data_IF_179619919195
#
_entry.id   IF_179619919195
#
_cell.length_a   1.000
_cell.length_b   1.000
_cell.length_c   1.000
_cell.angle_alpha   90.00
_cell.angle_beta   90.00
_cell.angle_gamma   90.00
#
_symmetry.space_group_name_H-M   'P 1'
#
loop_
_entity.id
_entity.type
_entity.pdbx_description
1 polymer ?
#
# COMPACT_ATOMS: atom_id res chain seq x y z
N UNK A 1 0.36 19.84 -2.04
CA UNK A 1 -0.82 19.06 -2.42
C UNK A 1 -2.20 18.85 -1.83
N UNK A 2 -2.03 18.71 -0.64
CA UNK A 2 -4.02 18.73 0.23
C UNK A 2 -4.18 19.83 0.20
N UNK A 3 -3.82 21.37 -0.06
CA UNK A 3 -4.06 22.39 0.56
C UNK A 3 -5.09 22.35 -1.57
N UNK A 4 -4.75 21.71 -2.88
CA UNK A 4 -5.57 22.14 -3.93
C UNK A 4 -6.39 20.90 -3.84
N UNK A 5 -6.48 20.06 -3.70
CA UNK A 5 -7.19 18.56 -3.27
C UNK A 5 -8.53 19.36 -2.29
N UNK A 6 -8.53 19.94 -1.20
CA UNK A 6 -9.31 20.86 -0.45
C UNK A 6 -9.95 21.62 -1.62
N UNK A 7 -9.22 22.83 -2.16
CA UNK A 7 -10.27 23.79 -3.00
C UNK A 7 -10.86 23.13 -3.58
N UNK A 8 -10.74 22.19 -4.90
CA UNK A 8 -11.59 21.65 -5.18
C UNK A 8 -12.31 21.05 -5.09
N UNK A 9 -12.29 19.98 -3.81
CA UNK A 9 -13.54 19.16 -3.30
C UNK A 9 -14.16 20.08 -2.78
N UNK A 10 -14.60 21.09 -2.28
CA UNK A 10 -15.40 22.61 -1.62
C UNK A 10 -16.09 22.65 -2.86
N UNK A 11 -15.87 22.87 -3.77
CA UNK A 11 -16.52 23.48 -5.10
C UNK A 11 -17.47 22.27 -5.85
N UNK A 12 -17.05 21.32 -6.10
CA UNK A 12 -17.48 20.02 -7.21
C UNK A 12 -18.74 19.28 -5.88
N UNK A 13 -19.65 19.25 -6.49
CA UNK A 13 -20.81 18.75 -6.01
C UNK A 13 -21.14 17.51 -4.86
N UNK A 14 -21.52 17.68 -4.17
CA UNK A 14 -21.53 16.91 -2.63
C UNK A 14 -22.27 15.25 -3.23
N UNK A 15 -23.06 15.68 -3.93
CA UNK A 15 -23.74 14.50 -4.32
C UNK A 15 -23.12 13.36 -5.58
N UNK A 16 -21.94 13.77 -5.68
CA UNK A 16 -21.18 12.83 -6.83
C UNK A 16 -19.97 12.26 -6.16
N UNK A 17 -19.07 10.80 -6.78
CA UNK A 17 -18.14 10.88 -6.27
C UNK A 17 -16.85 11.47 -7.06
N UNK A 18 -15.78 11.71 -5.90
CA UNK A 18 -14.86 12.37 -6.69
C UNK A 18 -13.28 11.70 -6.75
N UNK A 19 -13.25 11.60 -7.71
CA UNK A 19 -11.86 10.84 -8.01
C UNK A 19 -10.48 11.19 -8.77
N UNK A 20 -9.49 10.97 -7.56
CA UNK A 20 -8.05 11.33 -7.44
C UNK A 20 -7.29 10.63 -8.87
N UNK A 21 -7.14 10.91 -9.88
CA UNK A 21 -6.48 10.48 -10.59
C UNK A 21 -4.52 10.31 -10.62
N UNK A 22 -3.92 8.89 -10.57
CA UNK A 22 -2.60 9.30 -10.28
C UNK A 22 -1.94 8.93 -9.18
N UNK A 23 -2.92 8.45 -8.10
CA UNK A 23 -2.11 8.70 -6.69
C UNK A 23 -2.69 7.39 -6.10
N UNK A 24 -1.32 6.94 -5.33
CA UNK A 24 -1.73 5.72 -4.96
C UNK A 24 -0.58 4.99 -4.04
N UNK A 25 0.48 6.13 -3.23
CA UNK A 25 0.79 5.88 -2.34
C UNK A 25 0.41 6.31 -0.75
N UNK A 26 0.17 5.07 0.33
CA UNK A 26 -0.26 5.07 1.13
C UNK A 26 -0.77 6.23 2.01
N UNK A 27 0.66 6.71 2.16
CA UNK A 27 0.23 8.64 2.90
C UNK A 27 -1.36 9.30 2.11
N UNK A 28 -0.72 9.33 0.52
CA UNK A 28 -1.52 10.58 -0.22
C UNK A 28 -3.10 9.79 -0.39
N UNK A 29 -2.97 8.76 0.15
CA UNK A 29 -4.63 7.77 0.23
C UNK A 29 -5.36 8.55 1.12
N UNK A 30 -4.74 8.33 2.91
CA UNK A 30 -4.94 9.15 3.81
C UNK A 30 -4.93 10.72 3.71
N UNK A 31 -4.43 11.39 2.90
CA UNK A 31 -4.64 13.39 2.20
C UNK A 31 -5.63 12.98 1.72
N UNK A 32 -6.06 12.16 1.00
CA UNK A 32 -6.91 12.52 -0.34
C UNK A 32 -8.68 12.28 0.46
N UNK A 33 -8.31 10.78 0.94
CA UNK A 33 -9.70 10.72 1.89
C UNK A 33 -10.39 11.67 2.65
N UNK A 34 -9.31 12.35 3.75
CA UNK A 34 -9.48 13.08 4.49
C UNK A 34 -9.81 14.30 3.63
N UNK A 35 -9.79 14.96 2.47
CA UNK A 35 -10.10 15.95 1.69
C UNK A 35 -11.17 15.76 0.78
N UNK A 36 -11.72 14.39 1.18
CA UNK A 36 -13.43 14.34 0.60
C UNK A 36 -13.01 13.43 -1.06
N UNK A 37 -11.90 13.16 -1.06
CA UNK A 37 -11.52 11.46 -2.42
C UNK A 37 -12.53 10.31 -1.98
N UNK A 38 -13.32 9.82 -2.90
CA UNK A 38 -13.88 8.38 -3.29
C UNK A 38 -12.47 7.67 -3.97
N UNK A 39 -12.61 7.70 -4.81
CA UNK A 39 -11.71 6.76 -6.21
C UNK A 39 -10.27 7.03 -6.03
N UNK A 40 -9.70 6.16 -6.78
CA UNK A 40 -8.00 6.58 -6.66
C UNK A 40 -7.57 5.57 -7.91
N UNK A 41 -6.71 5.73 -8.55
CA UNK A 41 -5.98 5.13 -9.68
C UNK A 41 -4.68 5.08 -9.60
N UNK A 42 -3.91 4.21 -9.25
CA UNK A 42 -2.15 4.31 -9.95
C UNK A 42 -1.64 3.22 -10.49
N UNK A 43 -0.73 3.18 -11.01
CA UNK A 43 0.28 2.10 -11.22
C UNK A 43 1.38 1.50 -10.73
N UNK A 44 1.43 2.53 -9.21
CA UNK A 44 3.06 3.22 -8.67
C UNK A 44 2.82 1.17 -7.41
N UNK A 45 1.73 0.78 -7.01
CA UNK A 45 1.75 -0.71 -6.70
C UNK A 45 2.87 -1.33 -7.06
N UNK A 46 2.13 -2.18 -8.41
CA UNK A 46 2.74 -2.59 -9.64
C UNK A 46 3.37 -2.27 -10.29
N UNK A 47 4.38 -1.16 -10.50
CA UNK A 47 5.46 -1.03 -10.74
C UNK A 47 6.52 -0.70 -9.48
N UNK A 48 6.06 -0.16 -8.52
CA UNK A 48 7.10 -0.66 -7.34
C UNK A 48 7.36 -1.97 -7.11
N UNK A 49 6.18 -2.76 -7.39
CA UNK A 49 5.96 -4.53 -6.91
C UNK A 49 7.59 -5.52 -7.77
N UNK A 50 7.01 -4.44 -8.90
CA UNK A 50 7.69 -5.49 -10.59
C UNK A 50 9.46 -4.74 -9.94
N UNK A 51 9.79 -4.05 -9.41
CA UNK A 51 11.50 -3.32 -9.34
C UNK A 51 11.19 -3.93 -7.79
N UNK A 52 10.99 -4.72 -7.00
CA UNK A 52 11.00 -5.48 -5.81
C UNK A 52 10.93 -4.80 -4.35
N UNK A 53 9.98 -3.58 -4.94
CA UNK A 53 9.61 -2.20 -3.52
C UNK A 53 8.21 -3.06 -3.34
N UNK A 54 8.54 -3.36 -1.73
CA UNK A 54 6.80 -4.26 -1.49
C UNK A 54 6.26 -3.73 -0.43
N UNK A 55 5.18 -3.01 -0.72
CA UNK A 55 4.21 -2.60 1.19
C UNK A 55 4.20 -3.06 1.97
N UNK A 56 4.94 -2.64 3.75
CA UNK A 56 4.01 -4.02 4.59
C UNK A 56 4.05 -2.50 5.71
N UNK A 57 3.01 -3.09 6.88
CA UNK A 57 2.74 -2.26 7.68
C UNK A 57 2.98 -1.27 8.16
N UNK A 58 4.86 -1.33 8.34
CA UNK A 58 5.56 -1.13 9.09
C UNK A 58 6.93 -0.57 7.53
N UNK A 59 6.04 -0.08 6.67
CA UNK A 59 6.81 0.75 5.74
C UNK A 59 7.62 -0.02 4.29
N UNK A 60 8.17 0.71 3.26
CA UNK A 60 8.49 -0.05 2.33
C UNK A 60 9.77 -1.07 2.51
N UNK A 61 9.77 -2.24 1.76
CA UNK A 61 11.05 -3.19 1.70
C UNK A 61 11.25 -3.29 0.49
N UNK A 62 12.68 -3.47 -0.01
CA UNK A 62 12.86 -4.02 -0.95
C UNK A 62 13.48 -5.59 -0.72
N UNK A 63 12.71 -6.54 -1.87
CA UNK A 63 13.06 -7.80 -1.41
C UNK A 63 14.23 -8.66 -1.95
N UNK A 64 14.96 -8.04 -2.92
CA UNK A 64 16.44 -8.00 -3.60
C UNK A 64 17.38 -7.92 -2.36
N UNK A 65 16.85 -6.94 -1.25
CA UNK A 65 18.21 -6.80 -0.56
C UNK A 65 18.80 -8.47 -0.12
N UNK A 66 19.97 -8.52 0.73
CA UNK A 66 20.24 -9.64 1.10
C UNK A 66 19.39 -10.18 2.27
N UNK A 67 18.96 -9.49 3.60
CA UNK A 67 19.18 -9.54 4.35
C UNK A 67 17.51 -10.87 4.53
N UNK A 68 17.47 -10.77 3.08
CA UNK A 68 15.83 -11.76 2.75
C UNK A 68 16.37 -12.97 2.27
N UNK A 69 17.47 -13.26 1.55
CA UNK A 69 18.05 -14.08 1.18
C UNK A 69 17.70 -15.85 1.54
N UNK A 70 17.48 -15.50 3.19
CA UNK A 70 17.69 -16.59 4.17
C UNK A 70 16.46 -16.66 5.07
N UNK A 71 15.22 -15.50 4.50
CA UNK A 71 14.60 -15.21 5.36
C UNK A 71 12.75 -16.27 5.28
N UNK A 72 12.61 -17.23 5.73
CA UNK A 72 11.85 -17.80 5.65
C UNK A 72 10.37 -17.91 6.10
N UNK A 73 10.52 -16.54 6.39
CA UNK A 73 9.09 -15.96 6.85
C UNK A 73 8.10 -15.59 5.87
N UNK A 74 6.93 -15.37 5.75
CA UNK A 74 6.00 -15.08 4.46
C UNK A 74 6.55 -13.24 4.62
N UNK A 75 5.90 -12.40 3.70
CA UNK A 75 6.62 -11.47 3.46
C UNK A 75 5.74 -10.34 4.45
N UNK A 76 4.59 -10.64 5.30
CA UNK A 76 3.66 -10.33 6.70
C UNK A 76 3.36 -11.31 7.03
N UNK A 77 3.27 -11.70 8.15
CA UNK A 77 2.59 -12.52 8.66
C UNK A 77 1.03 -12.69 8.89
N UNK A 78 0.88 -11.85 8.92
CA UNK A 78 -0.84 -11.26 8.93
C UNK A 78 -1.49 -11.09 7.62
N UNK A 79 -0.88 -11.02 6.89
CA UNK A 79 -1.59 -11.15 5.12
C UNK A 79 -1.91 -12.02 4.38
N UNK A 80 -2.71 -11.86 3.99
CA UNK A 80 -3.75 -12.85 3.97
C UNK A 80 -3.76 -13.48 2.27
N UNK A 81 -3.11 -12.39 1.33
CA UNK A 81 -2.71 -12.62 -0.13
C UNK A 81 -1.91 -13.95 -0.41
N UNK A 82 -2.75 -14.15 -2.08
CA UNK A 82 -2.07 -15.56 -2.12
C UNK A 82 -0.37 -15.79 -1.88
N UNK A 83 0.59 -14.57 -2.36
CA UNK A 83 1.70 -14.97 -2.18
C UNK A 83 2.56 -14.83 -0.26
N UNK A 84 1.57 -14.44 0.38
CA UNK A 84 1.68 -14.42 2.11
C UNK A 84 1.75 -15.67 2.63
N UNK A 85 0.68 -16.53 1.39
CA UNK A 85 0.21 -17.49 2.39
C UNK A 85 0.98 -18.63 1.99
N UNK A 86 2.11 -18.69 0.23
CA UNK A 86 2.36 -20.17 0.34
C UNK A 86 3.71 -19.61 -0.38
N UNK A 87 4.57 -18.49 -0.26
CA UNK A 87 5.93 -17.97 -0.38
C UNK A 87 6.64 -17.22 0.54
N UNK A 88 7.82 -17.69 0.53
CA UNK A 88 8.81 -16.90 1.54
C UNK A 88 9.66 -15.92 1.34
N UNK A 89 9.76 -14.87 2.08
CA UNK A 89 10.91 -13.61 1.58
C UNK A 89 11.95 -14.40 0.98
N UNK A 90 12.38 -15.52 1.70
CA UNK A 90 13.44 -16.10 0.41
C UNK A 90 13.42 -16.37 -0.99
N UNK A 91 12.26 -16.91 -1.31
CA UNK A 91 11.65 -17.09 -2.07
C UNK A 91 11.51 -16.16 -3.14
N UNK A 92 10.50 -15.41 -2.76
CA UNK A 92 10.62 -14.05 -3.45
C UNK A 92 11.48 -13.49 -3.58
N UNK A 93 12.95 -13.10 -2.64
CA UNK A 93 14.17 -13.11 -3.25
C UNK A 93 14.72 -13.33 -4.29
N UNK A 94 14.95 -14.74 -3.82
CA UNK A 94 15.00 -15.57 -5.01
C UNK A 94 15.08 -15.58 -6.63
N UNK A 95 13.54 -15.32 -6.86
CA UNK A 95 13.01 -15.12 -7.90
C UNK A 95 13.32 -13.62 -8.31
N UNK A 96 13.60 -12.88 -8.12
CA UNK A 96 13.89 -11.59 -8.20
C UNK A 96 15.33 -11.65 -9.00
N UNK A 97 16.43 -11.74 -7.83
CA UNK A 97 17.65 -12.35 -8.41
C UNK A 97 17.46 -13.17 -9.74
N UNK A 98 17.17 -14.00 -9.90
CA UNK A 98 16.89 -15.00 -11.25
C UNK A 98 16.29 -14.13 -12.68
N UNK A 99 15.50 -13.03 -11.99
CA UNK A 99 15.29 -12.49 -13.19
C UNK A 99 13.77 -12.75 -13.27
N UNK A 100 13.15 -14.09 -12.86
CA UNK A 100 12.24 -14.62 -12.97
C UNK A 100 10.80 -13.66 -13.10
N UNK A 101 9.69 -13.67 -14.04
CA UNK A 101 8.21 -13.62 -14.12
C UNK A 101 7.62 -13.56 -13.44
N UNK A 102 7.62 -14.56 -12.54
CA UNK A 102 7.03 -15.11 -11.22
C UNK A 102 7.66 -14.00 -9.95
N UNK A 103 8.67 -13.37 -10.31
CA UNK A 103 8.84 -12.28 -8.91
C UNK A 103 8.01 -11.33 -8.81
N UNK A 104 7.87 -10.44 -10.48
CA UNK A 104 6.60 -9.58 -10.35
C UNK A 104 5.30 -10.05 -10.25
N UNK A 105 4.76 -10.77 -10.33
CA UNK A 105 3.42 -11.14 -10.33
C UNK A 105 3.18 -11.78 -9.39
N UNK A 106 4.29 -12.26 -8.49
CA UNK A 106 3.67 -12.68 -7.03
C UNK A 106 3.91 -11.32 -5.77
N UNK A 107 4.88 -10.21 -5.94
CA UNK A 107 5.44 -9.16 -5.39
C UNK A 107 3.93 -8.40 -6.08
N UNK A 108 3.00 -8.35 -6.92
CA UNK A 108 2.17 -7.70 -7.46
C UNK A 108 0.86 -7.98 -6.67
N UNK A 109 0.54 -9.08 -6.76
CA UNK A 109 -0.57 -9.69 -5.77
C UNK A 109 -0.38 -9.25 -4.76
N UNK A 110 0.56 -8.88 -3.70
CA UNK A 110 1.36 -8.54 -2.55
C UNK A 110 0.59 -6.92 -2.54
N UNK A 111 1.24 -6.26 -3.09
CA UNK A 111 0.92 -5.26 -2.93
C UNK A 111 -0.22 -4.50 -3.53
N UNK A 112 -1.19 -4.97 -4.65
CA UNK A 112 -2.45 -4.95 -4.68
C UNK A 112 -3.24 -5.08 -3.66
N UNK A 113 -3.45 -6.29 -3.03
CA UNK A 113 -4.01 -6.91 -1.73
C UNK A 113 -3.71 -5.70 -0.70
N UNK A 114 -2.50 -5.29 -0.43
CA UNK A 114 -2.21 -4.77 0.89
C UNK A 114 -2.88 -3.04 0.29
N UNK A 115 -3.27 -2.21 -0.95
CA UNK A 115 -3.55 -1.20 -0.97
C UNK A 115 -5.09 -1.66 -1.12
N UNK A 116 -5.42 -1.85 -1.46
CA UNK A 116 -6.86 -2.65 -1.05
C UNK A 116 -7.29 -2.81 0.41
N UNK A 117 -6.91 -3.69 1.00
CA UNK A 117 -7.04 -4.14 2.34
C UNK A 117 -6.79 -2.19 3.36
N UNK A 118 -5.65 -1.57 2.94
CA UNK A 118 -5.67 -0.17 3.47
C UNK A 118 -6.85 0.33 3.42
N UNK A 119 -7.03 0.49 1.76
CA UNK A 119 -8.75 1.70 1.45
C UNK A 119 -9.78 0.61 2.68
N UNK A 120 -10.06 -0.43 2.21
CA UNK A 120 -10.78 -1.29 3.42
C UNK A 120 -10.65 -0.65 4.88
N UNK A 121 -9.76 -0.74 5.34
CA UNK A 121 -9.54 -0.50 6.79
C UNK A 121 -9.65 1.27 6.82
N UNK A 122 -9.19 1.80 6.19
CA UNK A 122 -9.90 3.57 6.13
C UNK A 122 -10.90 3.64 6.11
N UNK A 123 -11.69 3.24 5.34
CA UNK A 123 -13.07 2.82 5.09
C UNK A 123 -14.13 2.48 6.40
N UNK A 124 -13.74 1.34 7.11
CA UNK A 124 -13.77 0.92 8.41
C UNK A 124 -14.05 2.19 9.64
N UNK A 125 -12.55 2.60 9.26
CA UNK A 125 -12.28 3.51 10.76
C UNK A 125 -13.10 5.46 10.49
N UNK A 126 -14.04 5.11 8.84
CA UNK A 126 -14.57 6.14 9.08
C UNK A 126 -16.01 5.95 9.49
N UNK A 127 -16.43 4.56 9.12
CA UNK A 127 -18.00 4.37 9.61
C UNK A 127 -17.74 3.67 11.13
N UNK A 128 -17.23 3.77 12.06
CA UNK A 128 -16.31 3.40 13.37
C UNK A 128 -15.82 4.71 13.76
N UNK A 129 -16.28 5.92 12.94
CA UNK A 129 -16.04 7.78 13.54
C UNK A 129 -14.20 7.43 14.46
N UNK A 130 -13.22 6.68 14.16
CA UNK A 130 -12.00 6.31 14.31
C UNK A 130 -10.70 6.45 13.25
N UNK A 131 -11.02 7.53 12.21
CA UNK A 131 -10.46 7.89 10.94
C UNK A 131 -8.81 8.51 11.89
N UNK A 132 -9.17 9.56 12.24
CA UNK A 132 -7.76 10.05 12.75
C UNK A 132 -7.10 9.65 13.43
N UNK A 133 -7.51 8.68 14.99
CA UNK A 133 -6.48 7.83 15.35
C UNK A 133 -5.99 6.60 14.58
N UNK A 134 -6.69 6.40 13.98
CA UNK A 134 -6.27 4.95 12.34
C UNK A 134 -5.62 5.58 11.61
N UNK A 135 -5.28 7.12 11.03
CA UNK A 135 -4.54 7.18 10.45
C UNK A 135 -3.10 7.68 11.11
N UNK A 136 -3.20 8.36 12.28
CA UNK A 136 -1.96 8.88 12.89
C UNK A 136 -1.49 7.48 13.70
N UNK A 137 -1.91 5.87 14.10
CA UNK A 137 -1.50 4.70 14.46
C UNK A 137 -0.78 4.42 12.80
N UNK A 138 -1.05 3.90 12.03
CA UNK A 138 -0.77 3.49 10.71
C UNK A 138 0.32 4.68 10.17
N UNK A 139 -0.02 5.75 9.95
CA UNK A 139 1.07 6.45 9.62
C UNK A 139 2.54 6.60 10.52
N UNK A 140 2.67 6.48 12.12
CA UNK A 140 3.46 6.29 12.68
C UNK A 140 4.23 4.94 12.98
N UNK A 141 3.74 3.77 12.35
CA UNK A 141 4.13 2.14 11.79
C UNK A 141 4.72 2.69 11.24
N UNK A 142 4.49 2.84 9.82
CA UNK A 142 4.48 3.05 8.42
C UNK A 142 5.76 3.78 7.96
N UNK A 143 6.05 4.87 8.65
CA UNK A 143 6.76 5.65 8.78
C UNK A 143 8.11 5.51 9.66
N UNK A 144 7.78 4.59 10.85
CA UNK A 144 8.73 4.35 11.90
C UNK A 144 10.24 3.45 11.67
N UNK A 145 10.05 2.86 10.44
CA UNK A 145 10.97 2.39 10.00
C UNK A 145 11.62 2.96 8.38
N UNK A 146 11.81 4.30 8.64
CA UNK A 146 12.54 4.82 7.50
C UNK A 146 14.00 4.83 8.02
N UNK A 147 14.24 4.36 9.18
CA UNK A 147 15.56 4.38 9.53
C UNK A 147 16.99 3.38 9.14
#
# INVERSE_FOLDING_TARGET
MSSAVKWVNEILPEDKPRHLLGIGEPEDLFMGIENGVDLFDCVAPTRNARNGTLFTKYGKINISNAKYKNDFSPIEKDCQCYTCKNYTKAYVSHLFHGKEMLAGTLASIHNLYFIIHLVNNIRQSILNDTFHEYKKEFLKMFKGNLG
#
